data_IF_537237393126
#
_entry.id   IF_537237393126
#
_cell.length_a   1.000
_cell.length_b   1.000
_cell.length_c   1.000
_cell.angle_alpha   90.00
_cell.angle_beta   90.00
_cell.angle_gamma   90.00
#
_symmetry.space_group_name_H-M   'P 1'
#
loop_
_entity.id
_entity.type
_entity.pdbx_description
1 polymer ?
#
# COMPACT_ATOMS: atom_id res chain seq x y z
N UNK A 1 -21.70 -20.00 -5.64
CA UNK A 1 -19.98 -19.23 -4.51
C UNK A 1 -19.82 -19.61 -3.34
N UNK A 2 -20.60 -19.30 -2.49
CA UNK A 2 -20.38 -19.56 -0.96
C UNK A 2 -20.34 -21.00 -0.68
N UNK A 3 -21.11 -21.53 -1.30
CA UNK A 3 -21.04 -23.32 -0.80
C UNK A 3 -20.14 -24.15 -1.66
N UNK A 4 -19.30 -23.49 -2.33
CA UNK A 4 -18.16 -24.61 -2.62
C UNK A 4 -17.00 -24.03 -2.22
N UNK A 5 -17.39 -23.32 -1.46
CA UNK A 5 -15.59 -23.71 0.17
C UNK A 5 -15.79 -24.50 0.94
N UNK A 6 -17.01 -25.65 0.53
CA UNK A 6 -16.72 -26.62 1.65
C UNK A 6 -16.24 -27.89 1.49
N UNK A 7 -16.14 -28.10 -0.06
CA UNK A 7 -15.02 -29.06 -0.35
C UNK A 7 -13.56 -28.60 -0.56
N UNK A 8 -13.11 -27.26 -0.24
CA UNK A 8 -11.71 -27.07 -0.41
C UNK A 8 -11.05 -27.51 1.32
N UNK A 9 -10.12 -27.81 1.01
CA UNK A 9 -9.33 -28.07 2.25
C UNK A 9 -8.44 -27.53 3.26
N UNK A 10 -9.39 -26.21 3.46
CA UNK A 10 -9.07 -24.86 4.11
C UNK A 10 -9.77 -25.32 5.60
N UNK A 11 -9.42 -25.47 6.76
CA UNK A 11 -9.19 -25.09 8.01
C UNK A 11 -9.74 -24.40 8.25
N UNK A 12 -10.79 -24.43 9.43
CA UNK A 12 -12.65 -23.66 9.96
C UNK A 12 -12.15 -22.14 9.75
N UNK A 13 -10.73 -21.80 10.42
CA UNK A 13 -10.17 -20.89 10.69
C UNK A 13 -9.74 -19.67 9.30
N UNK A 14 -9.57 -20.65 8.10
CA UNK A 14 -9.01 -20.18 6.99
C UNK A 14 -10.49 -19.39 6.00
N UNK A 15 -11.65 -20.56 6.61
CA UNK A 15 -12.78 -19.95 6.23
C UNK A 15 -13.34 -18.91 6.61
N UNK A 16 -13.18 -18.68 7.92
CA UNK A 16 -13.17 -17.30 8.67
C UNK A 16 -12.78 -15.61 7.96
N UNK A 17 -11.57 -16.62 7.59
CA UNK A 17 -10.70 -15.08 7.17
C UNK A 17 -11.00 -14.76 5.64
N UNK A 18 -11.19 -15.91 4.68
CA UNK A 18 -11.94 -15.64 3.80
C UNK A 18 -13.42 -14.86 3.24
N UNK A 19 -13.97 -15.39 4.41
CA UNK A 19 -15.14 -14.77 4.11
C UNK A 19 -15.49 -13.04 4.90
N UNK A 20 -14.64 -12.74 5.41
CA UNK A 20 -13.94 -11.41 6.22
C UNK A 20 -13.36 -10.76 5.11
N UNK A 21 -12.35 -11.02 4.39
CA UNK A 21 -11.77 -10.46 3.04
C UNK A 21 -13.04 -10.16 2.27
N UNK A 22 -13.87 -11.39 1.76
CA UNK A 22 -15.24 -11.69 0.40
C UNK A 22 -15.62 -10.38 1.20
N UNK A 23 -16.55 -10.21 2.39
CA UNK A 23 -16.86 -9.16 2.96
C UNK A 23 -16.67 -8.07 2.58
N UNK A 24 -15.22 -7.39 3.29
CA UNK A 24 -14.34 -6.51 3.19
C UNK A 24 -14.44 -6.03 1.00
N UNK A 25 -14.15 -7.03 0.51
CA UNK A 25 -14.56 -6.66 -0.86
C UNK A 25 -16.03 -6.06 -1.35
N UNK A 26 -16.74 -7.05 -0.98
CA UNK A 26 -18.09 -6.35 -1.18
C UNK A 26 -18.72 -5.28 -0.43
N UNK A 27 -18.10 -4.66 0.40
CA UNK A 27 -18.45 -3.36 0.82
C UNK A 27 -17.84 -2.07 0.97
N UNK A 28 -16.16 -2.49 -0.26
CA UNK A 28 -15.77 -1.56 -0.90
C UNK A 28 -16.17 -1.11 -2.19
N UNK A 29 -16.32 -2.27 -2.57
CA UNK A 29 -17.12 -2.20 -4.39
C UNK A 29 -18.63 -1.89 -3.77
N UNK A 30 -19.80 -1.76 -3.01
CA UNK A 30 -20.68 -0.76 -2.66
C UNK A 30 -20.26 0.93 -2.36
N UNK A 31 -19.17 0.85 -1.65
CA UNK A 31 -18.74 2.30 -1.57
C UNK A 31 -18.05 2.89 -2.60
N UNK A 32 -17.26 2.33 -3.40
CA UNK A 32 -17.30 2.96 -4.99
C UNK A 32 -18.52 3.23 -5.26
N UNK A 33 -19.25 2.23 -5.35
CA UNK A 33 -20.77 2.26 -6.25
C UNK A 33 -21.67 3.20 -5.20
N UNK A 34 -21.11 4.03 -4.09
CA UNK A 34 -21.99 5.14 -3.99
C UNK A 34 -23.10 5.99 -4.09
N UNK A 35 -22.73 6.64 -5.56
CA UNK A 35 -23.44 7.56 -6.19
C UNK A 35 -24.72 7.06 -6.64
N UNK A 36 -24.22 5.45 -7.49
CA UNK A 36 -25.72 4.89 -7.69
C UNK A 36 -26.64 4.36 -6.90
N UNK A 37 -25.82 3.78 -6.15
CA UNK A 37 -27.22 3.50 -4.46
C UNK A 37 -27.69 4.90 -3.90
N UNK A 38 -26.98 5.96 -3.88
CA UNK A 38 -27.76 7.05 -3.51
C UNK A 38 -29.12 7.15 -4.49
N UNK A 39 -29.00 7.46 -5.61
CA UNK A 39 -29.19 7.79 -6.48
C UNK A 39 -30.65 6.92 -6.58
N UNK A 40 -30.17 5.51 -6.68
CA UNK A 40 -31.61 4.48 -6.32
C UNK A 40 -32.27 4.77 -5.14
N UNK A 41 -32.21 5.47 -4.15
CA UNK A 41 -32.81 5.17 -2.99
C UNK A 41 -32.28 3.73 -2.30
N UNK A 42 -31.31 3.05 -2.70
CA UNK A 42 -31.05 1.49 -2.13
C UNK A 42 -30.40 1.72 -0.90
N UNK A 43 -29.64 2.95 -0.69
CA UNK A 43 -29.25 3.35 0.79
C UNK A 43 -30.07 4.54 1.33
N UNK A 44 -31.00 3.96 2.39
CA UNK A 44 -31.68 4.91 3.25
C UNK A 44 -31.35 5.23 4.45
N UNK A 45 -31.66 6.69 4.99
CA UNK A 45 -31.19 6.78 6.37
C UNK A 45 -32.83 5.59 6.88
N UNK A 46 -31.78 5.35 8.06
CA UNK A 46 -32.94 4.28 9.24
C UNK A 46 -34.33 5.34 9.76
N UNK A 47 -33.79 6.32 9.72
CA UNK A 47 -34.60 8.31 10.49
C UNK A 47 -34.45 9.00 9.52
N UNK A 48 -35.40 9.48 8.55
CA UNK A 48 -35.26 10.06 7.32
C UNK A 48 -35.53 11.38 7.61
N UNK A 49 -35.93 11.85 8.90
CA UNK A 49 -36.55 12.93 10.07
C UNK A 49 -35.29 13.49 10.91
N UNK A 50 -34.11 12.46 10.87
CA UNK A 50 -32.95 12.84 11.58
C UNK A 50 -31.58 13.25 10.60
N UNK A 51 -31.60 13.57 9.56
CA UNK A 51 -30.71 13.98 8.77
C UNK A 51 -29.18 13.62 9.07
N UNK A 52 -29.21 11.71 9.42
CA UNK A 52 -28.08 11.44 9.52
C UNK A 52 -27.59 11.26 8.13
N UNK A 53 -25.92 10.91 7.69
CA UNK A 53 -25.56 10.49 6.77
C UNK A 53 -25.66 8.68 6.45
N UNK A 54 -26.34 8.22 5.55
CA UNK A 54 -26.77 6.82 5.22
C UNK A 54 -25.74 6.01 5.01
N UNK A 55 -24.54 6.52 4.67
CA UNK A 55 -23.23 5.88 4.31
C UNK A 55 -22.34 5.37 5.73
N UNK A 56 -22.64 6.29 6.88
CA UNK A 56 -22.06 5.97 8.40
C UNK A 56 -21.82 4.64 8.68
N UNK A 57 -22.80 3.44 9.01
CA UNK A 57 -22.71 2.22 9.21
C UNK A 57 -22.03 1.43 7.84
N UNK A 58 -21.83 1.77 6.65
CA UNK A 58 -20.95 0.97 5.49
C UNK A 58 -19.65 1.18 6.57
N UNK A 59 -18.77 2.78 5.90
CA UNK A 59 -17.78 2.66 6.53
C UNK A 59 -17.28 2.49 7.63
N UNK A 60 -18.23 2.55 9.19
CA UNK A 60 -17.82 1.79 10.14
C UNK A 60 -17.45 0.33 9.91
N UNK A 61 -18.40 -0.43 9.48
CA UNK A 61 -18.36 -1.72 9.04
C UNK A 61 -16.88 -2.01 8.13
N UNK A 62 -16.81 -1.53 7.20
CA UNK A 62 -15.13 -1.40 6.67
C UNK A 62 -14.18 -1.15 7.23
N UNK A 63 -14.45 -0.32 8.25
CA UNK A 63 -13.10 0.03 9.31
C UNK A 63 -12.96 -1.04 10.46
N UNK A 64 -13.86 -1.81 10.77
CA UNK A 64 -13.93 -2.73 11.98
C UNK A 64 -13.46 -4.02 11.09
N UNK A 65 -13.74 -4.65 9.75
CA UNK A 65 -13.37 -5.39 9.21
C UNK A 65 -11.71 -5.22 8.33
N UNK A 66 -11.67 -3.90 8.44
CA UNK A 66 -9.99 -3.54 8.36
C UNK A 66 -9.44 -4.37 9.88
N UNK A 67 -9.78 -3.33 11.02
CA UNK A 67 -8.68 -3.77 12.19
C UNK A 67 -8.76 -5.81 12.51
N UNK A 68 -10.20 -6.20 12.27
CA UNK A 68 -10.28 -7.60 12.40
C UNK A 68 -9.71 -8.29 11.24
N UNK A 69 -8.87 -8.09 10.41
CA UNK A 69 -8.26 -8.37 9.02
C UNK A 69 -6.58 -8.17 9.56
N UNK A 70 -6.32 -7.13 10.00
CA UNK A 70 -4.89 -6.94 10.28
C UNK A 70 -3.67 -7.89 10.91
N UNK A 71 -3.97 -8.59 12.10
CA UNK A 71 -3.34 -9.97 12.00
C UNK A 71 -2.92 -10.57 11.23
N UNK A 72 -3.99 -11.06 10.26
CA UNK A 72 -4.05 -12.25 9.14
C UNK A 72 -3.35 -11.90 7.69
N UNK A 73 -3.47 -10.54 7.63
CA UNK A 73 -2.55 -9.54 6.50
C UNK A 73 -1.26 -10.51 6.20
N UNK A 74 -0.63 -10.91 6.73
CA UNK A 74 1.04 -11.63 6.56
C UNK A 74 0.55 -12.87 6.26
N UNK A 75 0.16 -13.62 7.10
CA UNK A 75 -0.27 -14.89 6.78
C UNK A 75 -1.13 -15.27 4.98
N UNK A 76 -1.89 -14.23 4.90
CA UNK A 76 -2.79 -14.26 3.53
C UNK A 76 -1.65 -13.48 2.51
N UNK A 77 -0.79 -12.86 2.48
CA UNK A 77 0.25 -12.18 1.65
C UNK A 77 1.24 -13.31 1.73
N UNK A 78 1.18 -14.48 2.45
CA UNK A 78 2.82 -15.58 2.58
C UNK A 78 1.71 -16.61 2.08
N UNK A 79 0.83 -16.81 1.79
CA UNK A 79 0.21 -17.85 1.29
C UNK A 79 -0.11 -18.07 -0.30
N UNK A 80 0.23 -16.72 -1.01
CA UNK A 80 0.65 -16.74 -2.39
C UNK A 80 2.19 -17.38 -2.72
N UNK A 81 2.78 -17.96 -1.69
CA UNK A 81 3.83 -18.33 -1.83
C UNK A 81 5.40 -17.84 -2.69
N UNK A 82 5.20 -16.63 -2.97
CA UNK A 82 6.11 -16.26 -3.78
C UNK A 82 7.74 -15.97 -3.24
N UNK A 83 8.51 -17.17 -3.69
CA UNK A 83 10.00 -16.50 -3.19
C UNK A 83 10.49 -15.08 -3.84
N UNK A 84 11.38 -14.53 -2.72
CA UNK A 84 12.33 -13.34 -2.69
C UNK A 84 12.66 -13.32 -4.01
N UNK A 85 12.94 -14.26 -4.94
CA UNK A 85 13.21 -14.33 -6.52
C UNK A 85 12.35 -13.86 -7.29
N UNK A 86 10.86 -14.89 -7.17
CA UNK A 86 10.11 -13.96 -7.85
C UNK A 86 9.36 -12.65 -7.79
N UNK A 87 9.49 -12.25 -6.23
CA UNK A 87 8.48 -10.91 -5.61
C UNK A 87 9.65 -9.64 -6.49
N UNK A 88 11.49 -10.12 -6.39
CA UNK A 88 12.08 -9.27 -6.83
C UNK A 88 11.76 -7.84 -5.63
N UNK A 89 11.45 -7.81 -4.34
CA UNK A 89 10.86 -6.65 -3.82
C UNK A 89 12.06 -6.19 -2.64
N UNK A 90 12.74 -4.90 -2.33
CA UNK A 90 13.28 -4.99 -1.77
C UNK A 90 12.63 -4.67 -0.12
N UNK A 91 11.55 -4.03 -0.37
CA UNK A 91 10.12 -3.77 0.63
C UNK A 91 9.77 -4.91 0.62
N UNK A 92 9.24 -6.19 -0.04
CA UNK A 92 8.36 -7.37 -0.25
C UNK A 92 9.65 -8.59 0.61
N UNK A 93 10.72 -7.98 1.18
CA UNK A 93 11.62 -9.39 1.29
C UNK A 93 10.86 -10.47 2.33
N UNK A 94 11.02 -11.62 2.22
CA UNK A 94 10.35 -12.28 2.99
C UNK A 94 10.93 -12.40 4.86
N UNK A 95 12.02 -12.39 5.01
CA UNK A 95 12.50 -12.28 6.37
C UNK A 95 12.58 -10.74 6.94
N UNK A 96 11.75 -9.71 6.27
CA UNK A 96 11.66 -8.58 7.02
C UNK A 96 12.67 -7.66 6.94
N UNK A 97 13.92 -7.59 6.77
CA UNK A 97 15.78 -6.93 6.56
C UNK A 97 15.33 -5.96 5.65
N UNK A 98 14.57 -5.37 5.17
CA UNK A 98 14.06 -3.91 4.25
C UNK A 98 15.01 -2.82 3.97
N UNK A 99 15.55 -2.57 5.22
CA UNK A 99 16.60 -1.51 5.26
C UNK A 99 17.69 -2.05 4.55
N UNK A 100 18.45 -3.18 5.28
CA UNK A 100 19.24 -3.80 5.02
C UNK A 100 19.43 -4.31 3.22
N UNK A 101 18.03 -4.47 2.76
CA UNK A 101 18.16 -5.00 1.38
C UNK A 101 17.96 -3.99 0.20
N UNK A 102 17.61 -2.00 1.02
CA UNK A 102 17.39 -1.56 0.37
C UNK A 102 18.72 -0.93 0.35
N UNK A 103 19.54 -0.89 1.27
CA UNK A 103 20.79 -0.59 1.25
C UNK A 103 21.92 -1.13 0.13
N UNK A 104 21.89 -2.36 0.40
CA UNK A 104 22.53 -3.83 -0.73
C UNK A 104 22.03 -3.28 -2.63
N UNK A 105 20.69 -3.34 -2.25
CA UNK A 105 20.19 -2.23 -4.08
C UNK A 105 20.36 -1.33 -4.11
N UNK A 106 20.91 -0.12 -3.33
CA UNK A 106 21.29 0.90 -3.57
C UNK A 106 22.77 1.14 -3.88
N UNK A 107 23.64 0.52 -3.09
CA UNK A 107 25.07 0.19 -3.00
C UNK A 107 25.29 -0.56 -4.42
N UNK A 108 24.84 -1.78 -4.88
CA UNK A 108 24.92 -2.33 -6.17
C UNK A 108 24.52 -1.30 -7.41
N UNK A 109 23.75 -0.36 -7.34
CA UNK A 109 23.62 0.39 -8.46
C UNK A 109 24.74 0.68 -9.15
N UNK A 110 24.72 0.63 -10.59
CA UNK A 110 26.01 1.08 -11.51
C UNK A 110 26.30 2.57 -11.05
N UNK A 111 25.10 3.38 -11.04
CA UNK A 111 25.92 5.22 -10.37
C UNK A 111 26.61 4.58 -9.38
N UNK A 112 26.26 4.50 -8.73
CA UNK A 112 26.98 4.51 -7.13
C UNK A 112 28.55 3.69 -7.38
N UNK A 113 28.98 3.23 -8.38
CA UNK A 113 29.84 2.57 -8.06
C UNK A 113 31.43 3.51 -8.17
N UNK A 114 31.10 5.00 -8.54
CA UNK A 114 32.30 5.87 -8.26
C UNK A 114 31.78 7.12 -7.14
N UNK A 115 32.57 7.12 -6.60
CA UNK A 115 32.34 8.80 -5.34
C UNK A 115 32.05 9.77 -6.41
N UNK A 116 32.54 10.41 -7.64
CA UNK A 116 32.13 11.46 -8.11
C UNK A 116 32.01 10.74 -10.08
N UNK A 117 30.56 10.53 -9.73
CA UNK A 117 29.94 10.24 -10.97
C UNK A 117 30.90 10.97 -12.31
N UNK A 118 30.93 10.51 -13.81
CA UNK A 118 31.29 11.01 -14.98
C UNK A 118 30.64 12.14 -15.45
N UNK A 119 29.07 12.42 -14.91
CA UNK A 119 28.59 13.22 -15.20
C UNK A 119 28.93 15.13 -14.55
N UNK A 120 29.63 14.36 -13.59
CA UNK A 120 30.26 15.99 -12.85
C UNK A 120 31.14 16.92 -13.82
N UNK A 121 31.60 15.97 -14.52
CA UNK A 121 32.64 17.21 -15.18
C UNK A 121 31.93 18.30 -16.46
N UNK A 122 30.58 17.85 -16.16
CA UNK A 122 29.42 18.70 -17.07
C UNK A 122 29.15 20.12 -16.73
N UNK A 123 28.63 19.95 -14.42
CA UNK A 123 28.20 20.56 -13.80
C UNK A 123 29.55 21.35 -13.44
N UNK A 124 30.97 21.02 -13.10
CA UNK A 124 31.85 21.35 -12.55
C UNK A 124 31.96 22.72 -12.75
N UNK A 125 31.99 23.52 -13.81
CA UNK A 125 32.54 24.83 -14.32
C UNK A 125 31.04 25.50 -13.82
N UNK A 126 30.05 25.29 -13.68
CA UNK A 126 28.84 25.72 -12.98
C UNK A 126 29.08 25.73 -11.44
N UNK A 127 29.48 24.51 -10.98
CA UNK A 127 29.85 24.56 -9.45
C UNK A 127 31.03 25.77 -9.07
N UNK A 128 32.24 25.76 -9.83
CA UNK A 128 33.06 26.57 -9.82
C UNK A 128 32.34 27.78 -9.79
N UNK A 129 32.31 28.47 -10.78
CA UNK A 129 31.22 29.40 -11.02
C UNK A 129 30.50 30.27 -10.10
N UNK A 130 29.80 29.73 -9.47
CA UNK A 130 28.86 29.92 -8.25
C UNK A 130 29.60 30.42 -7.52
N UNK A 131 30.80 29.25 -6.65
CA UNK A 131 31.69 29.26 -5.96
C UNK A 131 32.40 30.41 -5.83
N UNK A 132 32.95 31.15 -7.15
CA UNK A 132 33.53 32.10 -6.56
C UNK A 132 32.76 33.26 -6.43
N UNK A 133 31.53 33.86 -7.02
CA UNK A 133 30.98 34.85 -7.07
C UNK A 133 30.01 34.77 -5.34
N UNK A 134 30.23 33.60 -4.60
CA UNK A 134 29.73 34.14 -3.12
C UNK A 134 30.71 34.51 -2.43
N UNK A 135 32.29 33.79 -2.80
CA UNK A 135 33.26 34.73 -2.07
C UNK A 135 33.09 36.05 -2.61
N UNK A 136 33.03 36.61 -3.27
CA UNK A 136 32.76 37.55 -3.99
C UNK A 136 31.53 38.73 -3.66
N UNK A 137 30.76 38.36 -3.47
CA UNK A 137 29.45 39.02 -2.45
C UNK A 137 30.03 38.70 -1.00
N UNK A 138 30.36 38.08 -0.17
CA UNK A 138 31.05 37.99 1.14
C UNK A 138 31.63 38.97 1.39
N UNK A 139 32.35 39.47 0.59
CA UNK A 139 33.02 40.77 0.58
C UNK A 139 33.11 42.04 1.05
N UNK A 140 31.39 42.28 1.60
CA UNK A 140 30.84 43.51 1.61
C UNK A 140 30.08 43.56 2.83
#
# INVERSE_FOLDING_TARGET
>A
MINELRDASVGEKGREVLKRVFHLYLLVTAEEALVDLLAFGLLRPEEPWQGGDPTTSLRVAIGELCRALVPEVIALTDAFGFSDWELDSALGVYDGRVYNALWERAKGEPLNATEVPAAYKHIKAILEQGQRRAKEGAKL
#
